data_IF_939461850767
#
_entry.id   IF_939461850767
#
_cell.length_a   1.000
_cell.length_b   1.000
_cell.length_c   1.000
_cell.angle_alpha   90.00
_cell.angle_beta   90.00
_cell.angle_gamma   90.00
#
_symmetry.space_group_name_H-M   'P 1'
#
loop_
_entity.id
_entity.type
_entity.pdbx_description
1 polymer ?
#
# COMPACT_ATOMS: atom_id res chain seq x y z
N UNK A 1 3.89 -1.88 -13.12
CA UNK A 1 3.00 -3.66 -13.32
C UNK A 1 3.25 -3.58 -14.83
N UNK A 2 2.15 -3.33 -15.82
CA UNK A 2 2.23 -3.55 -17.20
C UNK A 2 3.87 -3.93 -17.77
N UNK A 3 4.75 -2.74 -17.84
CA UNK A 3 5.97 -2.98 -17.76
C UNK A 3 7.05 -4.37 -17.71
N UNK A 4 6.78 -4.43 -16.43
CA UNK A 4 7.27 -5.29 -15.49
C UNK A 4 6.33 -6.73 -16.12
N UNK A 5 5.31 -6.94 -16.12
CA UNK A 5 4.78 -7.98 -16.78
C UNK A 5 5.08 -8.31 -17.96
N UNK A 6 4.86 -7.21 -19.32
CA UNK A 6 5.15 -7.47 -20.20
C UNK A 6 6.97 -7.98 -20.50
N UNK A 7 7.87 -7.44 -20.04
CA UNK A 7 9.58 -7.57 -19.97
C UNK A 7 9.43 -9.23 -19.28
N UNK A 8 8.74 -9.48 -18.40
CA UNK A 8 8.92 -10.72 -17.98
C UNK A 8 8.13 -12.51 -18.80
N UNK A 9 6.99 -11.92 -18.92
CA UNK A 9 6.20 -12.96 -19.70
C UNK A 9 6.25 -12.65 -21.50
N UNK A 10 6.22 -11.85 -22.06
CA UNK A 10 6.40 -11.79 -23.33
C UNK A 10 7.96 -11.71 -23.82
N UNK A 11 8.97 -11.17 -23.08
CA UNK A 11 10.43 -10.92 -23.71
C UNK A 11 11.52 -11.88 -22.60
N UNK A 12 10.77 -12.30 -21.89
CA UNK A 12 11.48 -13.99 -20.54
C UNK A 12 12.59 -12.95 -20.00
N UNK A 13 12.67 -12.07 -19.57
CA UNK A 13 13.11 -10.84 -18.92
C UNK A 13 13.25 -11.73 -17.02
N UNK A 14 14.21 -11.42 -16.69
CA UNK A 14 14.11 -11.54 -14.83
C UNK A 14 13.00 -10.17 -14.90
N UNK A 15 12.32 -10.59 -13.19
CA UNK A 15 11.39 -9.29 -13.00
C UNK A 15 12.04 -8.37 -12.30
N UNK A 16 12.72 -7.78 -13.03
CA UNK A 16 13.78 -6.62 -12.40
C UNK A 16 12.86 -5.06 -12.88
N UNK A 17 12.93 -4.44 -12.42
CA UNK A 17 12.33 -2.67 -13.06
C UNK A 17 13.43 -2.19 -13.89
N UNK A 18 15.32 -2.02 -13.93
CA UNK A 18 16.22 -2.24 -14.82
C UNK A 18 15.99 -3.14 -15.92
N UNK A 19 15.32 -3.76 -16.34
CA UNK A 19 15.02 -4.66 -17.53
C UNK A 19 13.97 -4.56 -18.43
N UNK A 20 12.77 -3.50 -17.52
CA UNK A 20 11.72 -2.91 -18.18
C UNK A 20 12.15 -1.45 -19.02
N UNK A 21 13.60 -1.15 -18.59
CA UNK A 21 14.05 0.15 -19.52
C UNK A 21 15.21 -0.47 -20.41
N UNK A 22 14.97 -1.75 -20.75
CA UNK A 22 15.77 -2.35 -21.63
C UNK A 22 15.68 -1.99 -23.20
N UNK A 23 13.92 -1.49 -23.92
CA UNK A 23 13.88 -0.63 -24.86
C UNK A 23 14.63 0.79 -25.15
N UNK A 24 14.82 1.22 -23.76
CA UNK A 24 15.68 2.87 -23.69
C UNK A 24 17.01 2.83 -23.57
N UNK A 25 17.80 1.91 -23.20
CA UNK A 25 18.89 1.68 -22.31
C UNK A 25 19.47 0.79 -22.95
N UNK A 26 18.86 -0.14 -23.81
CA UNK A 26 19.27 -1.30 -24.33
C UNK A 26 20.42 -2.33 -23.75
N UNK A 27 21.40 -2.68 -23.75
CA UNK A 27 22.63 -3.93 -22.85
C UNK A 27 22.79 -3.14 -21.55
N UNK A 28 22.50 -1.52 -21.24
CA UNK A 28 23.46 -1.28 -20.47
C UNK A 28 22.72 -1.17 -18.90
N UNK A 29 21.43 -2.16 -19.17
CA UNK A 29 20.59 -2.62 -18.12
C UNK A 29 21.23 -3.77 -17.19
N UNK A 30 22.45 -4.35 -17.88
CA UNK A 30 23.03 -5.43 -17.64
C UNK A 30 24.55 -5.04 -16.79
N UNK A 31 24.56 -3.36 -16.88
CA UNK A 31 25.94 -3.02 -16.29
C UNK A 31 25.05 -2.33 -14.96
N UNK A 32 26.21 -1.36 -14.18
CA UNK A 32 25.82 -0.02 -13.14
C UNK A 32 24.98 0.24 -13.17
N UNK A 33 24.17 0.61 -14.52
CA UNK A 33 23.17 1.67 -15.06
C UNK A 33 22.07 1.02 -14.07
N UNK A 34 22.22 -0.72 -14.65
CA UNK A 34 20.91 -1.37 -14.30
C UNK A 34 20.49 -1.47 -12.96
N UNK A 35 21.76 -2.33 -11.87
CA UNK A 35 21.92 -2.06 -10.42
C UNK A 35 21.27 -0.85 -10.07
N UNK A 36 21.59 0.69 -10.53
CA UNK A 36 21.46 1.83 -9.64
C UNK A 36 19.98 1.73 -9.71
N UNK A 37 19.29 1.70 -11.15
CA UNK A 37 17.49 1.60 -11.06
C UNK A 37 17.34 0.49 -10.06
N UNK A 38 17.61 -0.64 -9.55
CA UNK A 38 17.05 -1.40 -9.38
C UNK A 38 17.07 -1.22 -7.62
N UNK A 39 18.28 -0.47 -7.17
CA UNK A 39 18.72 -0.30 -6.18
C UNK A 39 17.50 1.06 -5.97
N UNK A 40 17.43 1.90 -6.48
CA UNK A 40 16.59 3.10 -6.55
C UNK A 40 15.08 2.56 -6.10
N UNK A 41 14.45 1.21 -7.08
CA UNK A 41 13.27 0.75 -6.84
C UNK A 41 13.03 0.44 -5.48
N UNK A 42 14.01 -0.48 -5.34
CA UNK A 42 13.77 -0.90 -3.44
C UNK A 42 13.84 -0.28 -2.68
N UNK A 43 14.62 1.10 -2.70
CA UNK A 43 14.76 1.68 -1.82
C UNK A 43 13.38 2.56 -1.70
N UNK A 44 12.51 2.58 -3.30
CA UNK A 44 11.58 3.37 -3.33
C UNK A 44 10.27 2.25 -2.72
N UNK A 45 10.51 1.50 -2.92
CA UNK A 45 9.24 0.47 -2.31
C UNK A 45 9.35 0.41 -0.42
N UNK A 46 10.91 0.39 -0.14
CA UNK A 46 11.00 0.60 1.53
C UNK A 46 9.96 1.16 1.78
N UNK A 47 10.48 2.27 1.31
CA UNK A 47 10.02 3.61 2.23
C UNK A 47 8.39 4.12 2.07
N UNK A 48 7.83 3.65 0.86
CA UNK A 48 6.19 3.34 0.77
C UNK A 48 6.10 2.26 2.02
N UNK A 49 6.34 0.81 2.11
CA UNK A 49 6.30 0.05 3.00
C UNK A 49 6.17 0.39 4.49
N UNK A 50 7.50 0.99 4.83
CA UNK A 50 7.53 2.15 6.15
C UNK A 50 6.55 3.15 6.35
N UNK A 51 5.87 3.61 5.56
CA UNK A 51 5.03 5.10 6.00
C UNK A 51 3.64 4.03 6.37
N UNK A 52 3.40 3.02 4.94
CA UNK A 52 2.34 2.14 5.89
C UNK A 52 1.98 1.63 6.86
N UNK A 53 3.28 1.21 7.24
CA UNK A 53 3.28 0.75 8.52
C UNK A 53 2.79 1.39 9.79
N UNK A 54 3.71 2.36 9.27
CA UNK A 54 3.66 3.69 10.48
C UNK A 54 2.17 4.02 11.11
N UNK A 55 1.52 4.54 9.72
CA UNK A 55 -0.30 4.95 9.75
C UNK A 55 -0.68 3.75 10.46
N UNK A 56 -0.15 2.30 10.04
CA UNK A 56 -1.08 1.25 10.81
C UNK A 56 -1.33 0.86 12.39
N UNK A 57 0.36 1.28 12.64
CA UNK A 57 0.86 1.46 13.98
C UNK A 57 -0.33 2.49 14.69
N UNK A 58 -0.22 3.66 14.05
CA UNK A 58 -0.65 5.16 14.49
C UNK A 58 -2.03 4.45 14.56
N UNK A 59 -3.10 3.77 13.86
CA UNK A 59 -4.11 3.42 13.86
C UNK A 59 -4.53 2.40 14.79
N UNK A 60 -3.65 1.66 15.31
CA UNK A 60 -3.96 0.25 15.93
C UNK A 60 -4.03 0.94 17.36
N UNK A 61 -2.89 2.02 17.84
CA UNK A 61 -2.63 2.55 18.88
C UNK A 61 -3.72 3.29 19.27
N UNK A 62 -4.06 3.91 18.32
CA UNK A 62 -5.60 5.06 18.66
C UNK A 62 -6.75 4.22 18.80
N UNK A 63 -6.78 2.91 18.28
CA UNK A 63 -7.84 2.35 18.50
C UNK A 63 -7.85 1.44 19.92
N UNK A 64 -6.69 0.92 20.49
CA UNK A 64 -6.04 0.42 21.80
C UNK A 64 -6.11 1.86 22.82
N UNK A 65 -5.59 3.15 22.51
CA UNK A 65 -6.25 4.23 23.56
C UNK A 65 -7.54 3.85 23.96
N UNK A 66 -8.40 4.39 22.92
CA UNK A 66 -10.39 4.03 23.06
C UNK A 66 -10.41 3.09 23.37
N UNK A 67 -9.98 1.71 23.60
CA UNK A 67 -10.99 0.97 24.15
C UNK A 67 -10.69 0.63 25.26
N UNK A 68 -8.64 0.69 25.77
CA UNK A 68 -8.19 0.40 26.72
C UNK A 68 -7.17 1.30 27.43
N UNK A 69 -7.14 2.46 27.01
CA UNK A 69 -6.76 3.82 27.91
C UNK A 69 -4.89 3.51 27.75
N UNK A 70 -4.62 2.72 26.79
CA UNK A 70 -3.30 2.66 26.50
C UNK A 70 -2.74 3.95 26.18
N UNK A 71 -1.65 4.21 26.82
CA UNK A 71 -1.36 5.54 25.86
C UNK A 71 -0.87 5.63 24.77
N UNK A 72 -1.20 7.00 23.86
CA UNK A 72 -0.88 7.16 22.32
C UNK A 72 0.61 8.40 22.42
N UNK A 73 1.68 7.05 22.17
CA UNK A 73 3.14 7.40 22.08
C UNK A 73 3.73 6.49 21.55
N UNK A 74 4.48 7.19 20.84
CA UNK A 74 5.56 6.92 20.08
C UNK A 74 6.74 5.34 20.76
N UNK A 75 6.69 5.25 22.17
CA UNK A 75 6.78 4.05 22.65
C UNK A 75 5.83 2.84 22.20
N UNK A 76 4.72 3.04 22.52
CA UNK A 76 3.92 2.09 22.14
C UNK A 76 3.54 1.61 20.72
N UNK A 77 3.21 2.56 19.75
CA UNK A 77 3.82 2.49 18.52
C UNK A 77 4.65 1.22 17.58
N UNK A 78 6.09 1.79 18.51
CA UNK A 78 7.23 0.88 18.24
C UNK A 78 6.94 -0.45 18.71
N UNK A 79 6.39 -0.28 19.77
CA UNK A 79 6.03 -2.27 20.25
C UNK A 79 5.34 -2.78 19.23
N UNK A 80 4.02 -2.07 18.95
CA UNK A 80 3.26 -2.86 18.12
C UNK A 80 3.82 -3.05 16.44
N UNK A 81 4.89 -1.98 16.22
CA UNK A 81 5.42 -2.49 14.65
C UNK A 81 6.30 -3.60 14.78
N UNK A 82 7.17 -3.62 16.26
CA UNK A 82 7.60 -5.17 16.38
C UNK A 82 7.09 -5.81 15.88
N UNK A 83 5.83 -5.94 16.94
CA UNK A 83 5.06 -7.56 17.21
C UNK A 83 4.46 -7.31 15.77
N UNK A 84 4.17 -6.88 14.67
CA UNK A 84 3.62 -7.21 13.87
C UNK A 84 4.58 -7.46 12.77
N UNK A 85 5.89 -7.05 13.36
CA UNK A 85 6.67 -7.38 11.98
C UNK A 85 7.63 -8.79 12.38
N UNK A 86 7.00 -9.03 13.70
CA UNK A 86 7.11 -10.95 14.21
C UNK A 86 6.05 -11.46 13.29
N UNK A 87 4.84 -11.05 13.40
CA UNK A 87 3.56 -11.95 13.19
C UNK A 87 3.91 -11.74 11.30
N UNK A 88 4.46 -10.70 10.64
CA UNK A 88 4.65 -10.99 9.18
C UNK A 88 5.47 -11.94 8.77
N UNK A 89 6.53 -12.01 10.05
CA UNK A 89 7.84 -13.03 9.55
C UNK A 89 7.55 -14.04 9.36
N UNK A 90 6.71 -14.99 10.38
CA UNK A 90 6.54 -15.63 11.01
C UNK A 90 5.21 -16.49 9.95
N UNK A 91 3.96 -15.66 9.77
CA UNK A 91 3.17 -15.59 8.05
C UNK A 91 4.31 -15.80 6.85
N UNK A 92 5.08 -15.11 6.97
CA UNK A 92 6.37 -15.35 5.95
C UNK A 92 6.78 -17.00 5.53
N UNK A 93 6.90 -17.27 6.61
CA UNK A 93 7.60 -18.62 6.99
C UNK A 93 6.65 -19.72 7.14
N UNK A 94 5.01 -19.24 6.88
CA UNK A 94 4.40 -20.33 6.69
C UNK A 94 4.30 -21.17 5.84
N UNK A 95 4.82 -20.25 4.50
CA UNK A 95 4.76 -20.46 3.07
C UNK A 95 3.70 -19.34 2.55
N UNK A 96 4.71 -18.75 1.66
CA UNK A 96 4.12 -17.29 1.05
C UNK A 96 2.67 -17.77 0.17
N UNK A 97 2.40 -18.63 -0.27
CA UNK A 97 1.00 -18.77 -1.45
C UNK A 97 0.01 -19.66 -0.21
N UNK A 98 0.66 -19.70 0.92
CA UNK A 98 -1.10 -20.24 1.99
C UNK A 98 -1.28 -19.27 2.78
N UNK A 99 0.07 -18.47 3.94
CA UNK A 99 -0.55 -17.68 4.63
C UNK A 99 -0.91 -16.21 4.06
N UNK A 100 -0.07 -15.75 3.49
CA UNK A 100 -0.40 -14.18 2.72
C UNK A 100 -1.81 -14.43 2.14
N UNK A 101 -2.00 -15.96 1.38
CA UNK A 101 -3.52 -15.69 0.76
C UNK A 101 -4.80 -15.61 1.84
N UNK A 102 -4.17 -16.69 3.00
CA UNK A 102 -5.44 -16.57 4.24
C UNK A 102 -5.48 -15.51 4.84
N UNK A 103 -4.33 -14.80 5.07
CA UNK A 103 -3.88 -13.11 5.81
C UNK A 103 -5.13 -12.28 4.79
N UNK A 104 -4.57 -12.29 3.64
CA UNK A 104 -5.16 -11.07 2.59
C UNK A 104 -7.19 -12.00 2.33
N UNK A 105 -7.20 -12.89 2.37
CA UNK A 105 -9.11 -13.04 1.88
C UNK A 105 -9.71 -12.91 3.46
N UNK A 106 -9.14 -12.89 4.75
CA UNK A 106 -9.63 -12.46 5.88
C UNK A 106 -9.04 -10.78 6.24
N UNK A 107 -8.75 -9.93 5.88
CA UNK A 107 -8.76 -8.84 5.65
C UNK A 107 -9.70 -8.54 5.01
N UNK A 108 -9.79 -8.67 3.21
CA UNK A 108 -10.81 -8.29 2.24
C UNK A 108 -12.23 -8.34 3.10
N UNK A 109 -12.20 -9.70 3.63
CA UNK A 109 -13.14 -10.54 4.44
C UNK A 109 -13.69 -9.36 5.52
N UNK A 110 -13.15 -9.10 6.64
CA UNK A 110 -13.25 -8.09 7.69
C UNK A 110 -13.64 -6.79 7.28
N UNK A 111 -12.82 -6.24 6.39
CA UNK A 111 -12.87 -5.06 5.55
C UNK A 111 -14.21 -4.84 4.86
N UNK A 112 -15.10 -5.52 4.27
CA UNK A 112 -15.95 -5.29 3.84
C UNK A 112 -16.95 -5.51 4.74
N UNK A 113 -17.16 -6.16 5.74
CA UNK A 113 -18.09 -6.26 7.23
C UNK A 113 -18.43 -5.03 7.68
N UNK A 114 -16.72 -4.29 7.95
CA UNK A 114 -17.16 -3.20 8.64
C UNK A 114 -17.77 -2.39 7.54
N UNK A 115 -17.37 -2.14 6.39
CA UNK A 115 -18.05 -1.03 5.43
C UNK A 115 -19.24 -1.38 5.25
N UNK A 116 -19.80 -2.77 5.19
CA UNK A 116 -21.42 -2.37 5.00
C UNK A 116 -22.25 -2.22 6.71
N UNK A 117 -21.44 -2.63 7.46
CA UNK A 117 -21.83 -1.99 8.85
C UNK A 117 -21.98 -0.34 9.09
N UNK A 118 -20.89 0.33 8.60
CA UNK A 118 -20.93 1.41 8.21
C UNK A 118 -22.06 2.25 7.89
N UNK A 119 -22.43 1.50 6.56
CA UNK A 119 -23.09 2.26 5.70
C UNK A 119 -24.40 1.98 6.30
N UNK A 120 -24.57 0.96 6.91
CA UNK A 120 -26.18 0.55 7.58
C UNK A 120 -26.17 1.31 9.23
N UNK A 121 -25.27 1.38 9.88
CA UNK A 121 -25.70 2.15 11.12
C UNK A 121 -25.19 3.35 10.52
N UNK A 122 -24.31 3.67 10.36
CA UNK A 122 -24.00 5.13 9.42
C UNK A 122 -25.28 6.02 9.11
N UNK A 123 -25.22 7.27 8.62
CA UNK A 123 -26.57 8.17 7.95
C UNK A 123 -26.22 7.63 6.26
N UNK A 124 -26.48 6.57 5.96
CA UNK A 124 -26.36 6.00 4.89
C UNK A 124 -26.88 6.97 3.39
N UNK A 125 -28.03 7.86 3.56
CA UNK A 125 -28.30 8.86 2.53
C UNK A 125 -27.06 9.86 2.42
N UNK A 126 -26.58 10.50 3.95
CA UNK A 126 -25.83 11.34 3.74
C UNK A 126 -24.30 10.70 2.81
N UNK A 127 -24.02 9.40 3.60
CA UNK A 127 -22.94 8.82 2.67
C UNK A 127 -22.92 8.57 1.48
N UNK A 128 -24.00 7.89 0.61
CA UNK A 128 -24.23 8.33 -0.88
C UNK A 128 -24.69 9.40 -1.61
N UNK A 129 -24.80 10.63 -0.94
CA UNK A 129 -24.76 11.67 -1.16
C UNK A 129 -23.16 12.25 -0.98
N UNK A 130 -22.16 12.13 0.04
CA UNK A 130 -21.40 12.61 -0.43
C UNK A 130 -20.49 11.54 -1.49
N UNK A 131 -20.59 10.48 -2.01
CA UNK A 131 -20.10 9.33 -2.92
C UNK A 131 -20.21 10.52 -3.98
N UNK A 132 -21.65 10.69 -4.22
CA UNK A 132 -22.11 11.55 -5.27
C UNK A 132 -21.89 12.76 -5.59
N UNK A 133 -21.82 13.43 -4.44
CA UNK A 133 -20.92 15.21 -4.62
C UNK A 133 -19.74 15.36 -4.74
N UNK A 134 -19.02 13.90 -3.74
CA UNK A 134 -17.42 14.12 -4.01
C UNK A 134 -16.95 13.81 -5.80
N UNK A 135 -17.88 13.03 -6.17
CA UNK A 135 -17.22 12.36 -7.22
C UNK A 135 -17.71 13.51 -8.13
N UNK A 136 -18.70 14.21 -8.23
CA UNK A 136 -18.88 15.34 -8.97
C UNK A 136 -18.15 16.73 -8.52
N UNK A 137 -17.51 16.90 -7.54
CA UNK A 137 -16.59 17.94 -7.40
C UNK A 137 -15.29 17.12 -7.59
N UNK A 138 -14.67 15.44 -7.96
CA UNK A 138 -14.06 15.44 -8.36
C UNK A 138 -13.32 15.79 -9.28
N UNK A 139 -14.62 15.05 -10.60
CA UNK A 139 -14.91 15.57 -12.06
C UNK A 139 -14.58 17.42 -12.36
N UNK A 140 -15.24 18.18 -11.22
CA UNK A 140 -15.05 19.48 -11.89
C UNK A 140 -13.78 20.38 -11.30
N UNK A 141 -12.91 19.69 -10.63
CA UNK A 141 -11.48 20.28 -9.54
C UNK A 141 -10.48 19.44 -10.64
N UNK A 142 -11.31 18.72 -11.26
CA UNK A 142 -9.99 17.68 -11.91
C UNK A 142 -8.67 18.38 -12.81
N UNK A 143 -9.25 19.12 -13.36
CA UNK A 143 -8.71 20.21 -14.45
C UNK A 143 -7.60 20.99 -13.98
N UNK A 144 -8.47 21.88 -12.47
CA UNK A 144 -7.54 22.70 -11.89
C UNK A 144 -6.56 21.96 -11.02
N UNK A 145 -7.19 21.32 -10.22
CA UNK A 145 -6.24 20.03 -9.64
C UNK A 145 -4.69 19.64 -9.92
N UNK A 146 -4.92 19.05 -11.55
CA UNK A 146 -3.68 18.55 -12.04
C UNK A 146 -3.33 19.71 -12.81
N UNK A 147 -3.15 20.99 -13.09
CA UNK A 147 -2.41 21.90 -13.05
C UNK A 147 -2.57 23.06 -12.06
N UNK A 148 -1.95 22.60 -10.70
CA UNK A 148 -2.10 23.54 -9.83
C UNK A 148 -0.54 23.24 -9.21
N UNK A 149 0.23 24.08 -9.60
CA UNK A 149 1.51 24.25 -9.27
C UNK A 149 1.74 24.94 -7.88
N UNK A 150 1.06 24.90 -6.99
CA UNK A 150 1.33 25.32 -5.49
C UNK A 150 2.11 26.61 -5.88
N UNK A 151 2.05 27.71 -6.68
CA UNK A 151 2.51 28.63 -7.07
C UNK A 151 1.60 30.14 -6.43
#
# INVERSE_FOLDING_TARGET
ALALAYSQFRKGEPGLISRTLRPLLGDKVEGPIGTLIDVLSVFATLVGVAVSLGMGALQINGGLHYLFGVPNNTFVQGIIIVVVTILFIASAWSGLSKGIQYLSNLNIGLGTILMIVTLIVGPTVLILNMMTSSTGSLLNSFLFNSFDTAA
#
